data_IF_521747722752
#
_entry.id   IF_521747722752
#
_cell.length_a   1.000
_cell.length_b   1.000
_cell.length_c   1.000
_cell.angle_alpha   90.00
_cell.angle_beta   90.00
_cell.angle_gamma   90.00
#
_symmetry.space_group_name_H-M   'P 1'
#
loop_
_entity.id
_entity.type
_entity.pdbx_description
1 polymer ?
#
# COMPACT_ATOMS: atom_id res chain seq x y z
N UNK A 1 -14.96 8.42 7.64
CA UNK A 1 -13.79 9.05 8.45
C UNK A 1 -12.49 9.80 7.92
N UNK A 2 -12.34 10.70 9.06
CA UNK A 2 -11.67 11.91 8.85
C UNK A 2 -10.44 11.70 8.42
N UNK A 3 -10.11 12.51 7.24
CA UNK A 3 -9.06 12.28 6.54
C UNK A 3 -8.02 12.98 7.49
N UNK A 4 -6.75 12.15 7.34
CA UNK A 4 -5.81 12.86 8.23
C UNK A 4 -5.17 14.05 7.19
N UNK A 5 -5.36 15.16 7.14
CA UNK A 5 -4.50 16.36 6.42
C UNK A 5 -3.61 16.78 7.13
N UNK A 6 -2.49 16.92 6.38
CA UNK A 6 -1.77 17.80 6.44
C UNK A 6 -1.51 18.83 7.69
N UNK A 7 -2.79 19.46 7.49
CA UNK A 7 -2.75 20.36 8.51
C UNK A 7 -3.52 20.24 9.60
N UNK A 8 -4.20 19.11 9.70
CA UNK A 8 -4.89 18.33 10.57
C UNK A 8 -3.39 17.68 11.73
N UNK A 9 -2.86 17.22 11.06
CA UNK A 9 -1.60 16.20 11.25
C UNK A 9 -0.75 17.05 12.43
N UNK A 10 -0.53 18.31 12.17
CA UNK A 10 0.11 19.49 12.69
C UNK A 10 -0.68 19.84 13.79
N UNK A 11 -1.87 20.50 13.78
CA UNK A 11 -3.03 20.57 14.66
C UNK A 11 -2.60 19.64 15.72
N UNK A 12 -2.98 17.99 15.18
CA UNK A 12 -2.66 17.36 16.56
C UNK A 12 -1.44 17.27 16.98
N UNK A 13 -0.26 17.28 16.07
CA UNK A 13 1.07 17.65 17.08
C UNK A 13 1.25 18.67 17.78
N UNK A 14 0.74 20.08 17.61
CA UNK A 14 0.89 20.55 18.84
C UNK A 14 -0.16 20.38 20.08
N UNK A 15 -1.09 19.33 19.57
CA UNK A 15 -1.95 18.69 21.44
C UNK A 15 -1.00 17.87 22.13
N UNK A 16 -0.23 17.12 21.13
CA UNK A 16 0.34 16.09 22.27
C UNK A 16 1.33 17.03 22.98
N UNK A 17 1.59 18.15 23.49
CA UNK A 17 2.32 19.21 24.25
C UNK A 17 3.68 18.66 24.49
N UNK A 18 4.58 17.52 23.87
CA UNK A 18 5.65 17.61 24.65
C UNK A 18 6.86 17.26 23.30
N UNK A 19 6.29 17.71 22.09
CA UNK A 19 7.57 17.56 21.44
C UNK A 19 7.30 18.86 20.35
N UNK A 20 8.17 19.45 19.94
CA UNK A 20 7.87 20.81 18.65
C UNK A 20 7.31 20.17 17.81
N UNK A 21 6.09 21.10 17.00
CA UNK A 21 6.05 20.44 15.92
C UNK A 21 6.91 20.40 14.22
N UNK A 22 8.19 21.30 14.88
CA UNK A 22 9.00 20.71 13.60
C UNK A 22 9.82 19.11 13.82
N UNK A 23 9.97 19.12 15.45
CA UNK A 23 10.69 17.96 15.34
C UNK A 23 9.67 16.50 15.40
N UNK A 24 8.87 16.68 15.43
CA UNK A 24 7.46 15.64 15.49
C UNK A 24 7.69 15.61 13.44
N UNK A 25 7.49 16.30 12.89
CA UNK A 25 7.60 16.16 11.42
C UNK A 25 8.59 15.79 10.87
N UNK A 26 9.99 16.30 11.69
CA UNK A 26 11.42 15.41 10.90
C UNK A 26 11.22 14.10 11.53
N UNK A 27 10.93 13.50 12.68
CA UNK A 27 10.47 12.02 13.52
C UNK A 27 9.50 11.77 12.06
N UNK A 28 8.38 11.80 12.00
CA UNK A 28 7.47 11.41 11.09
C UNK A 28 8.08 11.30 9.68
N UNK A 29 8.53 12.43 8.64
CA UNK A 29 9.43 12.24 7.54
C UNK A 29 10.25 10.99 7.72
N UNK A 30 11.46 10.66 8.84
CA UNK A 30 12.12 9.92 8.86
C UNK A 30 11.83 8.47 8.77
N UNK A 31 10.97 8.36 9.35
CA UNK A 31 10.12 6.82 9.58
C UNK A 31 9.46 6.59 8.45
N UNK A 32 8.76 7.56 7.34
CA UNK A 32 8.53 7.56 6.18
C UNK A 32 9.47 6.92 4.80
N UNK A 33 10.89 7.67 4.96
CA UNK A 33 11.65 7.33 4.43
C UNK A 33 12.40 6.07 4.63
N UNK A 34 12.60 5.71 5.70
CA UNK A 34 13.01 4.39 6.24
C UNK A 34 12.06 3.04 5.97
N UNK A 35 10.74 3.11 5.83
CA UNK A 35 9.55 2.31 5.40
C UNK A 35 9.83 2.28 4.06
N UNK A 36 9.78 3.39 3.32
CA UNK A 36 10.06 3.58 1.54
C UNK A 36 11.26 2.64 1.05
N UNK A 37 12.35 2.71 2.15
CA UNK A 37 13.35 2.21 1.59
C UNK A 37 13.97 0.53 1.94
N UNK A 38 12.63 0.59 2.88
CA UNK A 38 12.54 -0.94 3.25
C UNK A 38 11.72 -1.86 2.46
N UNK A 39 10.39 -1.38 1.93
CA UNK A 39 9.92 -1.66 0.85
C UNK A 39 10.35 -1.97 -0.64
N UNK A 40 11.15 -0.63 -0.64
CA UNK A 40 11.92 -0.48 -2.63
C UNK A 40 13.04 -1.45 -2.63
N UNK A 41 13.46 -1.96 -1.25
CA UNK A 41 14.60 -3.20 -1.23
C UNK A 41 13.97 -4.16 -1.42
N UNK A 42 12.59 -4.56 -0.44
CA UNK A 42 12.24 -5.84 -0.57
C UNK A 42 11.02 -6.24 -1.67
N UNK A 43 10.80 -5.35 -2.41
CA UNK A 43 10.02 -4.98 -3.85
C UNK A 43 10.71 -5.40 -5.06
N UNK A 44 11.79 -4.93 -5.02
CA UNK A 44 12.67 -4.30 -5.83
C UNK A 44 12.82 -5.66 -7.55
N UNK A 45 12.10 -5.17 -8.75
CA UNK A 45 12.75 -5.72 -9.30
C UNK A 45 13.77 -6.37 -10.32
N UNK A 46 14.02 -7.33 -10.17
CA UNK A 46 15.12 -7.75 -10.65
C UNK A 46 14.97 -8.16 -12.29
N UNK A 47 15.86 -7.65 -12.99
CA UNK A 47 15.73 -7.89 -14.55
C UNK A 47 16.13 -9.56 -14.78
N UNK A 48 16.61 -10.50 -13.99
CA UNK A 48 16.80 -11.69 -13.85
C UNK A 48 16.12 -12.29 -13.62
N UNK A 49 15.03 -12.10 -13.14
CA UNK A 49 13.80 -12.58 -13.52
C UNK A 49 12.35 -12.66 -13.88
N UNK A 50 12.44 -13.58 -15.02
CA UNK A 50 11.56 -13.20 -15.82
C UNK A 50 10.06 -13.16 -15.76
N UNK A 51 9.21 -13.85 -14.66
CA UNK A 51 8.32 -13.54 -13.84
C UNK A 51 7.91 -12.67 -13.26
N UNK A 52 6.74 -12.42 -13.67
CA UNK A 52 5.70 -10.88 -12.69
C UNK A 52 4.52 -11.47 -12.37
N UNK A 53 4.68 -11.55 -10.60
CA UNK A 53 3.43 -11.74 -10.61
C UNK A 53 2.67 -10.43 -8.98
N UNK A 54 1.60 -10.14 -9.67
CA UNK A 54 1.07 -9.11 -9.20
C UNK A 54 0.46 -9.77 -8.35
N UNK A 55 0.31 -9.39 -6.38
CA UNK A 55 -0.56 -9.86 -5.30
C UNK A 55 -1.49 -8.90 -4.78
N UNK A 56 -2.99 -9.03 -5.05
CA UNK A 56 -3.91 -8.39 -4.58
C UNK A 56 -4.41 -8.86 -3.10
N UNK A 57 -5.04 -8.32 -2.06
CA UNK A 57 -5.81 -8.60 -1.25
C UNK A 57 -5.96 -7.56 -0.46
N UNK A 58 -6.52 -7.63 1.32
CA UNK A 58 -6.71 -6.91 2.07
C UNK A 58 -5.85 -6.14 2.53
N UNK A 59 -5.89 -4.95 3.34
CA UNK A 59 -4.76 -4.69 4.11
C UNK A 59 -4.12 -5.67 4.81
N UNK A 60 -4.58 -6.18 5.97
CA UNK A 60 -4.31 -7.44 6.84
C UNK A 60 -3.52 -8.50 6.29
N UNK A 61 -3.89 -8.82 4.48
CA UNK A 61 -2.77 -9.81 4.07
C UNK A 61 -2.12 -9.12 3.11
N UNK A 62 -2.20 -8.24 3.15
CA UNK A 62 -1.00 -7.38 2.64
C UNK A 62 0.28 -6.59 2.81
N UNK A 63 -0.43 -6.49 4.28
CA UNK A 63 0.80 -6.17 5.44
C UNK A 63 1.73 -6.81 6.17
N UNK A 64 0.92 -7.91 6.42
CA UNK A 64 1.68 -8.83 7.42
C UNK A 64 1.74 -10.34 6.64
N UNK A 65 3.04 -10.28 7.02
CA UNK A 65 3.80 -11.73 6.29
C UNK A 65 3.38 -13.02 7.20
N UNK A 66 2.64 -12.87 8.32
CA UNK A 66 2.71 -13.92 9.08
C UNK A 66 0.98 -14.49 8.45
N UNK A 67 0.06 -13.45 8.21
CA UNK A 67 -0.98 -13.43 7.68
C UNK A 67 -1.26 -14.16 6.50
N UNK A 68 -0.52 -13.65 5.20
CA UNK A 68 0.01 -13.99 3.58
C UNK A 68 0.84 -15.41 3.74
N UNK A 69 1.39 -16.29 4.55
CA UNK A 69 2.22 -17.38 4.76
C UNK A 69 3.25 -16.93 4.30
N UNK A 70 3.72 -15.62 4.28
CA UNK A 70 5.09 -14.90 3.67
C UNK A 70 5.64 -15.07 2.29
N UNK A 71 4.37 -15.33 1.57
CA UNK A 71 3.60 -15.63 -0.09
C UNK A 71 4.83 -14.78 -0.72
N UNK A 72 5.49 -13.98 -0.56
CA UNK A 72 6.44 -12.87 -0.90
C UNK A 72 7.12 -13.63 -1.10
N UNK A 73 7.77 -13.66 -0.10
CA UNK A 73 9.38 -14.58 -0.04
C UNK A 73 9.69 -15.18 -0.67
N UNK A 74 8.31 -16.54 -0.45
CA UNK A 74 7.94 -17.64 -1.29
C UNK A 74 8.52 -17.76 -2.78
N UNK A 75 7.67 -16.92 -3.56
CA UNK A 75 7.78 -16.60 -4.72
C UNK A 75 8.95 -16.12 -5.49
N UNK A 76 9.53 -14.92 -4.57
CA UNK A 76 10.81 -14.05 -4.52
C UNK A 76 12.26 -15.60 -4.78
N UNK A 77 11.93 -16.41 -3.65
CA UNK A 77 12.92 -17.48 -3.57
C UNK A 77 12.90 -18.28 -5.00
N UNK A 78 11.73 -18.53 -5.47
CA UNK A 78 11.20 -19.38 -6.64
C UNK A 78 11.48 -18.45 -7.82
N UNK A 79 12.08 -17.03 -7.94
CA UNK A 79 12.93 -16.46 -9.32
C UNK A 79 11.62 -15.62 -9.66
N UNK A 80 10.68 -15.07 -8.94
CA UNK A 80 9.19 -14.28 -9.38
C UNK A 80 9.99 -13.01 -8.72
N UNK A 81 9.73 -11.93 -9.57
CA UNK A 81 9.49 -10.42 -9.60
C UNK A 81 7.71 -10.39 -8.61
N UNK A 82 7.70 -9.64 -7.55
CA UNK A 82 6.76 -9.19 -6.84
C UNK A 82 6.18 -8.13 -6.84
N UNK A 83 5.20 -7.84 -7.47
CA UNK A 83 4.28 -6.70 -7.32
C UNK A 83 3.25 -6.84 -6.53
N UNK A 84 3.22 -5.92 -4.95
CA UNK A 84 2.20 -5.90 -4.15
C UNK A 84 1.17 -4.98 -5.00
N UNK A 85 0.12 -4.90 -4.67
CA UNK A 85 -1.41 -3.94 -5.05
C UNK A 85 -1.42 -2.75 -4.17
N UNK A 86 -0.54 -3.19 -2.81
CA UNK A 86 -0.61 -2.27 -1.69
C UNK A 86 0.15 -2.37 -0.64
N UNK A 87 1.28 -1.38 -0.39
CA UNK A 87 2.18 -1.21 0.13
C UNK A 87 1.62 -0.55 1.71
N UNK A 88 2.48 -0.55 2.76
CA UNK A 88 2.12 0.44 3.57
C UNK A 88 2.04 1.76 3.25
N UNK A 89 3.40 2.37 2.15
CA UNK A 89 3.53 3.80 1.93
C UNK A 89 2.01 3.64 1.06
N UNK A 90 1.74 3.28 0.09
CA UNK A 90 0.45 3.44 -0.71
C UNK A 90 -0.59 3.69 0.25
N UNK A 91 -0.40 2.71 1.03
CA UNK A 91 -2.03 2.79 2.05
C UNK A 91 -1.72 4.39 2.79
N UNK A 92 -0.63 4.42 3.18
CA UNK A 92 -0.27 5.85 4.04
C UNK A 92 -0.97 7.64 2.95
N UNK A 93 -0.63 6.67 1.71
CA UNK A 93 -0.95 8.48 0.65
C UNK A 93 -2.14 7.73 -0.22
N UNK A 94 -2.93 6.87 0.45
CA UNK A 94 -4.60 7.10 0.37
C UNK A 94 -4.50 5.96 -1.82
N UNK A 95 -3.16 5.44 -1.68
CA UNK A 95 -2.72 5.13 -3.39
C UNK A 95 -2.68 4.03 -3.63
N UNK A 96 -4.08 3.57 -3.19
CA UNK A 96 -4.34 2.01 -3.23
C UNK A 96 -4.80 1.25 -4.78
N UNK A 97 -5.08 2.13 -5.80
CA UNK A 97 -5.72 1.59 -6.91
C UNK A 97 -4.54 1.87 -7.61
N UNK A 98 -4.30 0.50 -8.75
CA UNK A 98 -3.29 0.60 -10.04
C UNK A 98 -3.88 0.46 -11.25
N UNK A 99 -5.30 0.17 -11.36
CA UNK A 99 -6.01 0.27 -12.58
C UNK A 99 -6.01 1.87 -13.03
N UNK A 100 -6.87 2.12 -14.40
CA UNK A 100 -7.15 3.18 -14.64
C UNK A 100 -8.81 3.65 -14.76
N UNK A 101 -9.21 4.63 -15.17
CA UNK A 101 -10.36 5.19 -14.98
C UNK A 101 -11.23 3.84 -16.12
N UNK A 102 -11.10 2.84 -16.54
CA UNK A 102 -11.56 2.14 -17.52
C UNK A 102 -11.57 0.83 -16.35
N UNK A 103 -10.33 0.66 -15.99
CA UNK A 103 -10.83 -0.35 -15.03
C UNK A 103 -11.31 -0.25 -13.17
N UNK A 104 -11.39 1.35 -13.13
CA UNK A 104 -11.98 1.41 -11.80
C UNK A 104 -13.76 1.13 -12.69
N UNK A 105 -14.11 1.70 -13.93
CA UNK A 105 -15.48 1.52 -14.15
C UNK A 105 -16.11 0.52 -14.57
N UNK A 106 -15.02 -0.55 -15.14
CA UNK A 106 -15.21 -2.34 -14.69
C UNK A 106 -15.70 -2.80 -13.50
N UNK A 107 -14.63 -1.85 -13.16
CA UNK A 107 -14.54 -2.60 -11.15
C UNK A 107 -16.13 -2.48 -10.42
N UNK A 108 -16.44 -1.33 -11.34
CA UNK A 108 -17.43 -0.64 -10.63
C UNK A 108 -19.04 -1.17 -11.08
N UNK A 109 -18.87 -1.84 -12.30
CA UNK A 109 -19.61 -3.04 -12.60
C UNK A 109 -19.97 -4.34 -12.11
N UNK A 110 -18.61 -4.97 -11.75
CA UNK A 110 -18.79 -6.22 -11.09
C UNK A 110 -19.04 -5.96 -9.03
N UNK A 111 -18.91 -4.51 -8.57
CA UNK A 111 -19.25 -4.39 -7.46
C UNK A 111 -20.51 -2.78 -7.07
N UNK A 112 -21.69 -3.41 -7.33
CA UNK A 112 -22.26 -2.55 -7.02
C UNK A 112 -22.81 -1.46 -5.96
N UNK A 113 -22.41 -2.10 -4.80
CA UNK A 113 -22.58 -2.10 -3.34
C UNK A 113 -20.97 -1.27 -2.71
N UNK A 114 -21.11 -0.03 -2.13
CA UNK A 114 -20.17 0.33 -1.44
C UNK A 114 -19.55 -0.52 -0.11
N UNK A 115 -18.30 -1.71 -0.58
CA UNK A 115 -17.28 -2.54 0.80
C UNK A 115 -16.70 -1.49 0.77
N UNK A 116 -16.54 -1.20 2.54
CA UNK A 116 -15.59 -0.93 3.06
C UNK A 116 -13.87 -1.52 3.01
N UNK A 117 -13.08 -1.38 3.46
CA UNK A 117 -11.89 -1.83 3.32
C UNK A 117 -11.11 -1.81 2.17
N UNK A 118 -11.10 -1.33 1.24
CA UNK A 118 -10.96 -1.36 -0.06
C UNK A 118 -11.19 -2.53 -0.95
N UNK A 119 -12.37 -2.69 -0.99
CA UNK A 119 -13.00 -3.91 -1.81
C UNK A 119 -12.98 -3.77 -3.38
N UNK A 120 -13.45 -2.36 -3.45
CA UNK A 120 -13.65 -1.54 -4.94
C UNK A 120 -12.11 -1.94 -5.51
N UNK A 121 -11.00 -1.21 -4.65
CA UNK A 121 -10.09 -1.13 -5.07
C UNK A 121 -9.26 -3.06 -5.46
N UNK A 122 -9.89 -3.88 -4.82
CA UNK A 122 -8.96 -5.01 -5.12
C UNK A 122 -9.58 -5.35 -5.93
N UNK A 123 -10.67 -5.08 -6.61
CA UNK A 123 -11.72 -5.66 -8.01
C UNK A 123 -10.94 -4.88 -9.21
N UNK A 124 -10.35 -3.89 -8.72
CA UNK A 124 -9.73 -3.13 -9.83
C UNK A 124 -8.49 -3.49 -10.27
N UNK A 125 -7.61 -3.54 -8.72
CA UNK A 125 -5.93 -4.08 -9.02
C UNK A 125 -5.66 -5.82 -9.47
N UNK A 126 -7.21 -6.29 -9.34
CA UNK A 126 -7.37 -7.79 -9.99
C UNK A 126 -7.81 -7.51 -11.75
N UNK A 127 -8.34 -6.76 -12.23
CA UNK A 127 -8.49 -6.33 -13.43
C UNK A 127 -7.05 -5.75 -14.06
N UNK A 128 -6.48 -4.89 -12.97
CA UNK A 128 -5.25 -4.55 -13.76
C UNK A 128 -4.10 -5.34 -13.37
N UNK A 129 -3.90 -6.43 -12.92
CA UNK A 129 -3.45 -7.49 -13.17
C UNK A 129 -3.49 -8.53 -14.14
N UNK A 130 -4.72 -8.94 -14.13
CA UNK A 130 -5.15 -9.98 -14.94
C UNK A 130 -5.58 -10.25 -16.80
#
# INVERSE_FOLDING_TARGET
>A
MRVITKKNILKMIGQLGHISRFQAYRRLKKRYSEIKAKEEAAYRFLPTRPLKIGIVGEIGTMLEPDINFDIVRKLQKMGANVHMSMTITDYLNEDTERGGKEDIKEARKLLTQELGGHGLQSICNTIYYG
#
